data_IF_698269693672
#
_entry.id   IF_698269693672
#
_cell.length_a   1.000
_cell.length_b   1.000
_cell.length_c   1.000
_cell.angle_alpha   90.00
_cell.angle_beta   90.00
_cell.angle_gamma   90.00
#
_symmetry.space_group_name_H-M   'P 1'
#
loop_
_entity.id
_entity.type
_entity.pdbx_description
1 polymer ?
#
# COMPACT_ATOMS: atom_id res chain seq x y z
N UNK A 1 25.91 18.49 3.62
CA UNK A 1 24.02 18.64 3.87
C UNK A 1 23.48 18.56 5.02
N UNK A 2 22.85 20.05 5.11
CA UNK A 2 22.27 20.18 6.45
C UNK A 2 21.53 19.03 7.06
N UNK A 3 21.52 18.10 7.97
CA UNK A 3 20.89 17.32 8.72
C UNK A 3 19.65 17.58 9.43
N UNK A 4 19.42 19.17 9.95
CA UNK A 4 17.89 19.44 9.92
C UNK A 4 17.24 20.09 9.10
N UNK A 5 17.72 20.42 8.21
CA UNK A 5 16.82 20.45 6.88
C UNK A 5 16.37 19.15 5.56
N UNK A 6 17.57 18.21 5.99
CA UNK A 6 16.79 17.05 5.54
C UNK A 6 16.23 16.29 6.09
N UNK A 7 16.25 16.68 7.93
CA UNK A 7 15.19 16.13 8.64
C UNK A 7 13.62 16.53 8.11
N UNK A 8 13.57 17.44 8.15
CA UNK A 8 12.57 18.43 7.94
C UNK A 8 11.50 18.09 6.68
N UNK A 9 12.48 17.85 5.29
CA UNK A 9 11.95 17.48 4.02
C UNK A 9 11.19 16.41 4.11
N UNK A 10 12.22 15.80 5.28
CA UNK A 10 11.97 13.75 5.31
C UNK A 10 10.45 13.61 5.64
N UNK A 11 10.11 14.55 7.08
CA UNK A 11 9.16 13.98 7.43
C UNK A 11 7.91 14.86 7.20
N UNK A 12 8.09 16.12 5.85
CA UNK A 12 7.27 16.36 4.66
C UNK A 12 6.35 15.72 3.96
N UNK A 13 7.66 15.26 3.37
CA UNK A 13 7.42 13.76 2.65
C UNK A 13 6.43 12.40 3.49
N UNK A 14 7.25 12.30 3.99
CA UNK A 14 6.18 11.21 5.44
C UNK A 14 4.75 11.55 5.44
N UNK A 15 4.36 12.68 5.88
CA UNK A 15 3.37 13.37 6.14
C UNK A 15 2.49 13.43 5.19
N UNK A 16 2.85 13.95 4.02
CA UNK A 16 2.00 13.58 2.75
C UNK A 16 1.52 12.07 2.50
N UNK A 17 2.80 11.46 2.71
CA UNK A 17 2.52 9.43 2.43
C UNK A 17 1.33 9.48 3.57
N UNK A 18 0.94 9.42 4.60
CA UNK A 18 0.47 8.97 5.78
C UNK A 18 -1.08 10.22 5.73
N UNK A 19 -0.68 11.26 5.07
CA UNK A 19 -2.36 11.85 5.06
C UNK A 19 -3.38 10.82 4.22
N UNK A 20 -2.34 10.63 2.74
CA UNK A 20 -3.28 9.66 1.73
C UNK A 20 -3.30 8.65 2.12
N UNK A 21 -2.75 7.93 2.93
CA UNK A 21 -2.81 6.25 3.67
C UNK A 21 -4.17 6.51 4.78
N UNK A 22 -4.14 7.76 5.08
CA UNK A 22 -5.38 7.56 6.45
C UNK A 22 -6.31 8.33 5.66
N UNK A 23 -6.77 9.11 4.75
CA UNK A 23 -7.56 9.50 3.75
C UNK A 23 -8.13 7.85 3.22
N UNK A 24 -7.22 7.05 2.80
CA UNK A 24 -7.85 5.75 1.75
C UNK A 24 -8.42 4.95 2.69
N UNK A 25 -7.65 4.94 3.56
CA UNK A 25 -8.02 3.45 5.22
C UNK A 25 -9.09 4.19 6.22
N UNK A 26 -8.97 5.17 6.25
CA UNK A 26 -10.24 5.95 7.41
C UNK A 26 -11.32 6.80 6.41
N UNK A 27 -10.81 7.49 5.94
CA UNK A 27 -12.40 8.69 5.79
C UNK A 27 -12.82 7.84 4.52
N UNK A 28 -12.44 7.42 3.39
CA UNK A 28 -12.69 6.66 2.13
C UNK A 28 -13.34 5.22 2.52
N UNK A 29 -12.81 4.67 3.17
CA UNK A 29 -13.34 3.19 3.96
C UNK A 29 -14.36 3.63 4.91
N UNK A 30 -14.39 4.49 5.41
CA UNK A 30 -15.36 4.94 6.29
C UNK A 30 -16.16 5.00 5.54
N UNK A 31 -16.46 5.68 4.53
CA UNK A 31 -17.90 6.16 3.88
C UNK A 31 -18.25 4.79 2.78
N UNK A 32 -17.28 4.11 2.62
CA UNK A 32 -17.42 2.72 1.79
C UNK A 32 -18.26 1.87 2.73
N UNK A 33 -17.77 1.20 3.87
CA UNK A 33 -18.61 0.78 4.97
C UNK A 33 -20.02 1.32 5.28
N UNK A 34 -20.40 2.85 5.41
CA UNK A 34 -21.22 3.09 6.32
C UNK A 34 -22.36 3.54 5.41
N UNK A 35 -22.15 4.95 4.04
CA UNK A 35 -22.92 5.32 3.57
C UNK A 35 -22.82 5.16 1.82
N UNK A 36 -21.80 4.65 1.51
CA UNK A 36 -21.86 4.60 0.12
C UNK A 36 -22.57 3.38 -0.72
N UNK A 37 -23.79 3.71 -1.65
CA UNK A 37 -24.54 2.90 -2.11
C UNK A 37 -23.84 1.80 -3.06
N UNK A 38 -24.34 0.91 -3.03
CA UNK A 38 -24.04 -0.32 -3.70
C UNK A 38 -23.47 -0.27 -5.23
N UNK A 39 -24.06 0.39 -6.11
CA UNK A 39 -23.57 0.96 -7.27
C UNK A 39 -22.45 2.28 -7.23
N UNK A 40 -21.84 2.65 -6.06
CA UNK A 40 -21.05 3.35 -6.12
C UNK A 40 -19.55 2.13 -6.29
N UNK A 41 -19.58 1.64 -5.80
CA UNK A 41 -17.99 0.99 -5.48
C UNK A 41 -17.17 1.01 -7.02
N UNK A 42 -17.80 1.26 -8.23
CA UNK A 42 -16.91 1.19 -9.51
C UNK A 42 -16.16 2.93 -9.50
N UNK A 43 -17.17 3.60 -9.42
CA UNK A 43 -16.48 4.92 -8.80
C UNK A 43 -15.48 4.94 -7.61
N UNK A 44 -15.75 4.50 -6.82
CA UNK A 44 -14.71 4.45 -5.59
C UNK A 44 -13.31 3.84 -5.23
N UNK A 45 -13.66 2.57 -6.27
CA UNK A 45 -12.52 1.40 -6.28
C UNK A 45 -11.39 2.68 -7.03
N UNK A 46 -11.93 3.76 -8.06
CA UNK A 46 -10.82 4.51 -9.32
C UNK A 46 -10.62 5.40 -8.49
N UNK A 47 -11.16 5.87 -7.14
CA UNK A 47 -10.66 6.85 -6.22
C UNK A 47 -9.40 6.40 -5.57
N UNK A 48 -9.83 5.23 -4.91
CA UNK A 48 -8.90 4.31 -4.05
C UNK A 48 -7.29 4.42 -4.52
N UNK A 49 -7.56 3.41 -6.41
CA UNK A 49 -6.39 2.94 -7.10
C UNK A 49 -5.81 4.75 -7.42
N UNK A 50 -6.70 5.83 -7.78
CA UNK A 50 -5.49 7.06 -7.55
C UNK A 50 -4.86 7.85 -6.72
N UNK A 51 -4.94 7.33 -5.69
CA UNK A 51 -4.99 7.60 -4.24
C UNK A 51 -3.79 7.05 -3.88
N UNK A 52 -3.84 5.20 -4.70
CA UNK A 52 -2.86 4.98 -4.56
C UNK A 52 -1.19 4.79 -5.16
N UNK A 53 -2.05 5.79 -6.08
CA UNK A 53 -0.85 6.12 -7.63
C UNK A 53 0.06 7.22 -6.58
N UNK A 54 -0.72 8.26 -6.14
CA UNK A 54 0.02 9.10 -5.66
C UNK A 54 0.74 8.59 -4.45
N UNK A 55 0.31 7.83 -3.84
CA UNK A 55 1.14 7.39 -2.68
C UNK A 55 2.33 6.45 -2.85
N UNK A 56 2.42 5.91 -4.03
CA UNK A 56 3.18 4.91 -4.83
C UNK A 56 4.08 6.13 -5.47
N UNK A 57 3.99 7.05 -5.84
CA UNK A 57 5.15 8.16 -6.32
C UNK A 57 5.48 8.96 -5.72
N UNK A 58 5.20 9.00 -4.96
CA UNK A 58 6.15 9.80 -3.40
C UNK A 58 7.04 8.76 -2.95
N UNK A 59 6.64 7.34 -2.79
CA UNK A 59 7.50 6.47 -2.27
C UNK A 59 8.63 6.10 -3.05
N UNK A 60 8.27 5.94 -4.37
CA UNK A 60 9.16 5.85 -5.17
C UNK A 60 9.94 7.23 -5.94
N UNK A 61 9.64 7.94 -5.67
CA UNK A 61 10.62 9.71 -5.92
C UNK A 61 11.84 9.41 -5.36
N UNK A 62 13.18 9.41 -6.34
CA UNK A 62 14.29 9.74 -5.84
C UNK A 62 14.45 11.01 -4.72
N UNK A 63 13.91 12.04 -4.65
CA UNK A 63 13.91 12.82 -3.11
C UNK A 63 14.01 12.00 -1.90
N UNK A 64 12.68 10.84 -1.90
CA UNK A 64 11.98 9.82 -1.06
C UNK A 64 13.31 8.98 -0.43
N UNK A 65 13.95 8.35 -1.47
CA UNK A 65 14.68 7.42 -1.38
C UNK A 65 16.02 7.76 -1.37
N UNK A 66 16.68 8.98 -1.67
CA UNK A 66 18.01 9.58 -1.15
C UNK A 66 17.75 10.08 0.14
N UNK A 67 16.76 10.18 0.80
CA UNK A 67 16.21 11.44 1.78
C UNK A 67 16.50 10.01 2.68
N UNK A 68 15.19 8.65 2.26
CA UNK A 68 15.64 7.25 3.39
C UNK A 68 17.19 6.92 3.43
N UNK A 69 17.86 6.36 2.17
CA UNK A 69 19.17 5.92 2.31
C UNK A 69 20.33 7.30 3.36
N UNK A 70 19.81 8.43 3.58
CA UNK A 70 20.79 9.79 4.18
C UNK A 70 20.46 9.26 5.93
N UNK A 71 19.29 9.29 5.85
CA UNK A 71 18.99 8.68 7.30
C UNK A 71 19.04 7.30 7.57
N UNK A 72 19.42 6.16 7.08
CA UNK A 72 19.41 4.71 6.98
C UNK A 72 20.50 4.43 8.04
N UNK A 73 20.72 4.22 9.25
CA UNK A 73 21.70 4.16 10.39
C UNK A 73 22.95 5.41 10.11
N UNK A 74 22.25 6.72 10.28
CA UNK A 74 22.79 7.93 10.36
C UNK A 74 23.00 8.36 11.67
N UNK A 75 24.03 8.80 12.03
CA UNK A 75 24.68 8.72 13.98
C UNK A 75 24.08 9.45 14.71
N UNK A 76 23.42 10.73 13.99
CA UNK A 76 22.71 11.59 14.30
C UNK A 76 21.17 11.65 14.97
N UNK A 77 20.66 10.19 14.55
CA UNK A 77 19.41 10.20 14.80
C UNK A 77 19.27 9.81 16.11
N UNK A 78 18.26 10.40 16.70
CA UNK A 78 17.47 9.99 17.60
C UNK A 78 16.54 9.33 17.58
N UNK A 79 16.33 8.20 19.21
CA UNK A 79 15.90 6.86 19.11
C UNK A 79 14.23 7.17 18.27
N UNK A 80 13.85 8.25 18.16
CA UNK A 80 12.28 8.59 17.39
C UNK A 80 12.85 8.44 16.18
N UNK A 81 13.71 9.29 15.78
CA UNK A 81 14.05 9.16 14.05
C UNK A 81 14.69 7.79 12.83
N UNK A 82 14.75 7.10 14.40
CA UNK A 82 15.79 5.65 13.59
C UNK A 82 14.62 4.78 13.47
N UNK A 83 13.80 4.78 14.92
CA UNK A 83 12.24 3.99 14.31
C UNK A 83 11.43 4.10 13.50
N UNK A 84 11.36 5.80 13.48
CA UNK A 84 10.30 6.07 12.18
C UNK A 84 10.85 5.53 10.99
N UNK A 85 12.45 5.55 10.63
CA UNK A 85 13.25 5.42 8.99
C UNK A 85 12.90 3.92 9.50
N UNK A 86 13.20 2.78 10.56
CA UNK A 86 13.12 1.46 9.98
C UNK A 86 11.51 1.03 9.73
N UNK A 87 10.43 2.10 10.38
CA UNK A 87 9.50 1.58 9.82
C UNK A 87 8.77 2.12 8.62
N UNK A 88 9.04 3.04 8.00
CA UNK A 88 8.74 3.41 6.58
C UNK A 88 9.91 2.45 5.55
N UNK A 89 11.07 2.52 5.65
CA UNK A 89 11.70 1.63 4.88
C UNK A 89 10.87 -0.31 4.92
N UNK A 90 10.80 -0.59 6.20
CA UNK A 90 10.06 -1.88 5.89
C UNK A 90 8.63 -1.69 5.21
N UNK A 91 7.49 -0.14 5.04
CA UNK A 91 6.57 -0.39 4.63
C UNK A 91 7.07 0.15 2.87
N UNK A 92 7.88 0.42 2.76
CA UNK A 92 7.97 1.18 1.68
C UNK A 92 8.95 0.23 0.66
N UNK A 93 9.78 -0.93 1.02
CA UNK A 93 10.22 -1.89 -0.18
C UNK A 93 9.49 -2.62 -0.43
N UNK A 94 8.16 -2.80 0.47
CA UNK A 94 7.14 -4.05 -0.31
C UNK A 94 6.46 -2.94 -1.29
N UNK A 95 6.12 -1.89 -1.79
CA UNK A 95 5.20 -1.03 -2.63
C UNK A 95 6.03 -0.80 -3.48
N UNK A 96 7.32 -0.31 -3.57
CA UNK A 96 8.46 0.04 -4.38
C UNK A 96 8.93 -1.00 -5.42
N UNK A 97 8.61 -2.32 -5.15
CA UNK A 97 8.82 -3.11 -6.25
C UNK A 97 8.36 -3.77 -7.35
N UNK A 98 6.76 -3.42 -6.61
CA UNK A 98 5.65 -3.82 -7.14
C UNK A 98 5.81 -2.75 -8.81
N UNK A 99 5.32 -3.20 -10.27
CA UNK A 99 5.03 -1.82 -10.75
C UNK A 99 3.54 -0.70 -10.91
N UNK A 100 4.31 0.07 -11.08
CA UNK A 100 2.69 0.97 -10.51
C UNK A 100 2.04 0.56 -10.97
N UNK A 101 1.86 0.36 -12.11
CA UNK A 101 0.22 -0.50 -13.04
C UNK A 101 0.07 -1.76 -12.08
N UNK A 102 0.58 -2.49 -11.47
CA UNK A 102 0.00 -3.62 -11.24
C UNK A 102 -0.68 -3.44 -9.29
N UNK A 103 0.36 -2.31 -8.98
CA UNK A 103 -0.48 -1.79 -7.80
C UNK A 103 -1.54 -1.17 -8.03
N UNK A 104 -1.67 -0.39 -8.69
CA UNK A 104 -2.98 -0.12 -9.24
C UNK A 104 -4.05 -0.77 -9.02
N UNK A 105 -4.28 -1.68 -10.55
CA UNK A 105 -4.94 -2.64 -10.77
C UNK A 105 -5.19 -3.48 -9.14
N UNK A 106 -3.61 -3.97 -8.46
CA UNK A 106 -4.76 -4.26 -7.30
C UNK A 106 -5.66 -3.65 -6.15
N UNK A 107 -5.40 -2.45 -5.55
CA UNK A 107 -6.00 -1.62 -5.11
C UNK A 107 -7.32 -1.77 -5.82
N UNK A 108 -8.03 -1.74 -6.81
CA UNK A 108 -8.98 -1.91 -7.13
C UNK A 108 -9.64 -3.25 -7.53
N UNK A 109 -8.74 -4.01 -7.85
CA UNK A 109 -9.68 -5.52 -7.34
C UNK A 109 -9.75 -6.00 -5.95
N UNK A 110 -9.15 -5.02 -4.96
CA UNK A 110 -9.28 -5.79 -3.42
C UNK A 110 -10.71 -4.98 -3.33
N UNK A 111 -10.71 -3.59 -4.11
CA UNK A 111 -11.74 -2.62 -3.38
C UNK A 111 -13.62 -3.45 -3.71
N UNK A 112 -13.21 -4.03 -4.97
CA UNK A 112 -14.25 -5.05 -5.38
C UNK A 112 -14.64 -6.01 -5.08
N UNK A 113 -13.40 -6.67 -4.66
CA UNK A 113 -13.39 -8.36 -4.30
C UNK A 113 -13.86 -8.07 -2.73
N UNK A 114 -14.23 -6.85 -2.03
CA UNK A 114 -14.55 -6.72 -0.90
C UNK A 114 -15.79 -6.78 -0.80
N UNK A 115 -16.69 -5.91 -1.88
CA UNK A 115 -17.98 -5.95 -1.85
C UNK A 115 -18.90 -7.33 -2.12
N UNK A 116 -17.97 -7.49 -3.23
CA UNK A 116 -18.24 -9.48 -3.71
C UNK A 116 -18.35 -10.21 -2.84
N UNK A 117 -17.47 -10.25 -1.85
CA UNK A 117 -17.55 -10.97 -0.55
C UNK A 117 -18.55 -11.00 -0.07
N UNK A 118 -19.16 -9.55 0.43
CA UNK A 118 -20.20 -9.53 1.72
C UNK A 118 -21.17 -10.36 0.38
N UNK A 119 -21.32 -9.68 -1.01
CA UNK A 119 -22.70 -10.60 -1.48
C UNK A 119 -22.82 -12.18 -1.61
N UNK A 120 -21.56 -12.52 -1.91
CA UNK A 120 -21.64 -14.02 -1.75
C UNK A 120 -21.76 -14.48 -0.41
N UNK A 121 -21.34 -13.73 0.36
CA UNK A 121 -22.06 -14.07 1.94
C UNK A 121 -23.07 -14.31 2.50
N UNK A 122 -23.90 -13.51 1.52
CA UNK A 122 -25.35 -12.88 1.91
C UNK A 122 -26.11 -14.10 1.27
N UNK A 123 -25.51 -14.28 0.04
CA UNK A 123 -26.29 -15.22 -0.63
C UNK A 123 -25.61 -16.45 -0.13
N UNK A 124 -25.15 -17.26 0.38
CA UNK A 124 -24.34 -18.31 0.95
C UNK A 124 -24.00 -19.15 -0.13
N UNK A 125 -23.40 -17.91 -1.69
CA UNK A 125 -22.66 -18.65 -2.60
C UNK A 125 -21.76 -18.78 -2.88
N UNK A 126 -20.62 -20.00 -2.82
CA UNK A 126 -18.97 -19.07 -2.59
C UNK A 126 -18.48 -18.86 -4.11
N UNK A 127 -19.19 -19.27 -5.14
CA UNK A 127 -19.12 -19.33 -6.63
C UNK A 127 -19.30 -17.77 -7.10
N UNK A 128 -19.84 -16.80 -6.55
CA UNK A 128 -20.00 -15.40 -6.64
C UNK A 128 -18.46 -14.34 -6.38
N UNK A 129 -17.68 -15.35 -5.55
CA UNK A 129 -16.46 -14.47 -5.19
C UNK A 129 -15.28 -15.47 -5.85
N UNK A 130 -15.23 -16.88 -5.88
CA UNK A 130 -14.35 -17.50 -6.02
C UNK A 130 -13.60 -16.72 -7.42
N UNK A 131 -13.81 -16.12 -8.52
CA UNK A 131 -13.15 -15.46 -9.36
C UNK A 131 -12.37 -14.37 -8.89
N UNK A 132 -12.70 -13.75 -7.95
CA UNK A 132 -11.57 -12.69 -7.34
C UNK A 132 -11.03 -13.28 -6.26
N UNK A 133 -11.39 -14.21 -5.75
CA UNK A 133 -10.40 -14.86 -4.81
C UNK A 133 -9.12 -15.79 -5.66
N UNK A 134 -9.48 -16.02 -6.54
CA UNK A 134 -8.56 -16.88 -7.61
C UNK A 134 -7.54 -15.32 -8.39
N UNK A 135 -8.35 -14.18 -8.94
CA UNK A 135 -7.02 -13.09 -9.58
C UNK A 135 -6.23 -12.62 -7.95
N UNK A 136 -6.84 -12.58 -6.83
CA UNK A 136 -6.21 -12.25 -6.15
C UNK A 136 -4.71 -12.78 -5.43
N UNK A 137 -4.88 -14.38 -5.17
CA UNK A 137 -4.19 -15.40 -5.33
C UNK A 137 -2.41 -15.16 -6.28
N UNK A 138 -3.40 -15.31 -7.67
CA UNK A 138 -2.80 -14.69 -8.91
C UNK A 138 -1.22 -13.57 -8.67
N UNK A 139 -2.37 -12.37 -8.11
CA UNK A 139 -1.73 -11.25 -7.87
C UNK A 139 -0.54 -11.11 -7.17
N UNK A 140 -0.89 -12.37 -5.86
CA UNK A 140 0.29 -12.27 -5.21
C UNK A 140 1.32 -13.11 -5.25
N UNK A 141 1.08 -14.06 -6.05
CA UNK A 141 1.84 -14.71 -6.44
C UNK A 141 3.15 -14.12 -7.37
N UNK A 142 2.21 -13.19 -8.38
CA UNK A 142 3.14 -12.33 -8.78
C UNK A 142 3.94 -11.32 -7.87
N UNK A 143 3.38 -10.79 -6.84
CA UNK A 143 4.17 -9.85 -6.04
C UNK A 143 5.05 -10.50 -5.34
N UNK A 144 5.21 -12.02 -5.00
CA UNK A 144 6.16 -12.77 -4.58
C UNK A 144 7.66 -12.82 -5.09
N UNK A 145 6.81 -13.04 -6.59
CA UNK A 145 8.33 -12.80 -7.20
C UNK A 145 9.01 -11.27 -7.52
N UNK A 146 7.77 -10.53 -7.45
CA UNK A 146 8.89 -8.95 -7.59
C UNK A 146 9.59 -9.04 -5.99
N UNK A 147 8.97 -9.23 -5.05
CA UNK A 147 9.69 -9.15 -3.91
C UNK A 147 10.77 -10.13 -3.37
N UNK A 148 10.99 -11.05 -4.01
CA UNK A 148 11.95 -11.93 -3.69
C UNK A 148 11.79 -13.64 -2.82
N UNK A 149 12.38 -14.73 -2.69
CA UNK A 149 11.88 -15.38 -1.65
C UNK A 149 13.00 -16.44 -2.08
N UNK A 150 13.56 -17.55 -1.02
CA UNK A 150 14.77 -18.18 -1.43
C UNK A 150 13.88 -19.43 -1.66
N UNK A 151 12.78 -20.56 -1.10
CA UNK A 151 12.33 -21.85 -1.33
C UNK A 151 11.13 -21.40 -1.46
N UNK A 152 10.07 -21.11 -0.76
CA UNK A 152 8.49 -20.88 -1.14
C UNK A 152 8.12 -19.36 -1.48
N UNK A 153 7.03 -18.97 -2.46
CA UNK A 153 7.06 -17.70 -2.42
C UNK A 153 6.03 -17.23 -1.53
N UNK A 154 5.37 -18.25 -0.44
CA UNK A 154 5.00 -17.84 0.68
C UNK A 154 5.68 -17.15 1.69
N UNK A 155 6.78 -17.71 1.95
CA UNK A 155 7.78 -16.76 2.03
C UNK A 155 7.99 -15.43 1.73
N UNK A 156 7.84 -14.61 0.91
CA UNK A 156 7.70 -13.47 0.80
C UNK A 156 6.85 -12.94 1.66
N UNK A 157 5.35 -13.24 1.22
CA UNK A 157 3.88 -13.04 1.93
C UNK A 157 4.48 -12.81 3.89
N UNK A 158 5.09 -13.64 4.12
CA UNK A 158 5.46 -13.67 5.63
C UNK A 158 5.97 -12.75 5.60
N UNK A 159 6.91 -11.94 5.26
CA UNK A 159 7.99 -10.93 5.29
C UNK A 159 7.05 -9.47 5.37
N UNK A 160 6.04 -9.47 4.73
CA UNK A 160 5.09 -8.56 4.27
C UNK A 160 4.17 -8.16 5.22
N UNK A 161 3.81 -9.09 6.48
CA UNK A 161 3.05 -9.24 7.45
C UNK A 161 4.13 -8.90 8.91
#
# INVERSE_FOLDING_TARGET
MNYEANLREFKELISKIEYIKYTMNSLVYWDKITYMPKDGIEYRSKVMSFMASEQYQLLASNQFNDLLKFFDGHKENDVVTESMVKRIKRNSVYVSKIPEEEYQAYIELIAVAEQVWEEAKDASDFKIFQPYLEAIVETFIRFAEYWGYEEDPYDALLGYH
#
